data_IF_627511240673
#
_entry.id   IF_627511240673
#
_cell.length_a   1.000
_cell.length_b   1.000
_cell.length_c   1.000
_cell.angle_alpha   90.00
_cell.angle_beta   90.00
_cell.angle_gamma   90.00
#
_symmetry.space_group_name_H-M   'P 1'
#
loop_
_entity.id
_entity.type
_entity.pdbx_description
1 polymer ?
#
# COMPACT_ATOMS: atom_id res chain seq x y z
N UNK A 1 12.36 4.11 -7.29
CA UNK A 1 11.25 4.26 -6.85
C UNK A 1 10.06 4.57 -8.58
N UNK A 2 10.71 5.53 -9.28
CA UNK A 2 9.89 5.33 -10.06
C UNK A 2 9.40 4.55 -11.93
N UNK A 3 10.65 3.65 -11.40
CA UNK A 3 10.83 2.27 -12.05
C UNK A 3 9.17 1.44 -11.64
N UNK A 4 9.44 1.69 -10.41
CA UNK A 4 8.08 0.75 -10.04
C UNK A 4 6.39 1.08 -10.21
N UNK A 5 6.56 2.54 -9.72
CA UNK A 5 5.28 4.01 -10.07
C UNK A 5 4.89 3.90 -11.79
N UNK A 6 6.17 3.88 -12.77
CA UNK A 6 5.33 3.49 -13.72
C UNK A 6 5.14 2.45 -14.35
N UNK A 7 5.57 1.05 -13.44
CA UNK A 7 5.00 -0.01 -13.74
C UNK A 7 3.85 -0.26 -13.45
N UNK A 8 3.26 0.30 -12.41
CA UNK A 8 2.02 0.61 -11.55
C UNK A 8 1.06 1.40 -12.36
N UNK A 9 1.66 2.40 -12.85
CA UNK A 9 0.66 3.48 -13.37
C UNK A 9 0.44 2.97 -14.67
N UNK A 10 1.41 2.15 -15.81
CA UNK A 10 1.04 2.02 -16.94
C UNK A 10 1.20 0.04 -17.24
N UNK A 11 0.11 -0.63 -16.08
CA UNK A 11 0.03 -1.87 -16.13
C UNK A 11 0.03 -3.02 -17.28
N UNK A 12 0.50 -2.31 -18.35
CA UNK A 12 -0.14 -3.26 -20.13
C UNK A 12 1.74 -3.20 -20.66
N UNK A 13 2.35 -2.33 -19.96
CA UNK A 13 3.76 -2.11 -20.39
C UNK A 13 4.85 -3.36 -19.86
N UNK A 14 5.56 -3.70 -21.46
CA UNK A 14 6.16 -4.49 -20.84
C UNK A 14 7.49 -3.98 -20.18
N UNK A 15 8.48 -5.41 -19.62
CA UNK A 15 9.39 -4.79 -18.63
C UNK A 15 10.71 -3.83 -19.46
N UNK A 16 10.94 -4.12 -20.49
CA UNK A 16 11.47 -2.78 -21.99
C UNK A 16 11.00 -2.05 -21.69
N UNK A 17 9.51 -1.65 -22.07
CA UNK A 17 8.70 -0.75 -21.79
C UNK A 17 8.92 0.35 -21.13
N UNK A 18 9.03 -0.45 -19.85
CA UNK A 18 9.07 0.71 -18.14
C UNK A 18 10.23 0.97 -18.48
N UNK A 19 11.74 0.26 -18.63
CA UNK A 19 12.78 0.41 -18.77
C UNK A 19 12.98 2.24 -19.65
N UNK A 20 12.65 2.04 -21.10
CA UNK A 20 12.89 2.67 -21.82
C UNK A 20 11.66 4.26 -21.45
N UNK A 21 10.92 3.89 -20.75
CA UNK A 21 10.09 5.17 -20.32
C UNK A 21 10.84 5.87 -18.59
N UNK A 22 11.51 4.95 -18.46
CA UNK A 22 12.57 5.45 -17.01
C UNK A 22 13.70 6.13 -17.67
N UNK A 23 14.40 5.66 -18.78
CA UNK A 23 15.42 6.48 -19.20
C UNK A 23 14.83 7.47 -20.15
N UNK A 24 13.14 8.05 -20.64
CA UNK A 24 13.02 9.09 -20.83
C UNK A 24 12.64 9.96 -19.94
N UNK A 25 12.14 9.25 -19.25
CA UNK A 25 11.78 10.54 -17.76
C UNK A 25 13.14 11.05 -16.88
N UNK A 26 14.39 9.72 -17.08
CA UNK A 26 15.53 10.53 -16.31
C UNK A 26 16.02 11.88 -17.32
N UNK A 27 15.68 11.73 -18.64
CA UNK A 27 16.55 12.67 -19.40
C UNK A 27 15.38 14.05 -19.42
N UNK A 28 14.25 13.68 -18.82
CA UNK A 28 13.42 14.87 -18.76
C UNK A 28 13.40 15.21 -17.13
N UNK A 29 13.56 14.68 -16.81
CA UNK A 29 14.04 15.28 -15.32
C UNK A 29 15.14 16.11 -15.19
N UNK A 30 16.16 15.41 -15.96
CA UNK A 30 17.39 16.56 -15.98
C UNK A 30 17.15 17.96 -16.32
N UNK A 31 15.71 18.39 -17.53
CA UNK A 31 15.18 19.22 -17.73
C UNK A 31 14.37 20.23 -17.26
N UNK A 32 13.22 19.23 -16.41
CA UNK A 32 12.99 20.13 -15.70
C UNK A 32 12.41 20.46 -14.03
N UNK A 33 13.87 19.62 -13.19
CA UNK A 33 14.14 19.55 -11.76
C UNK A 33 14.87 21.21 -11.05
N UNK A 34 14.57 22.02 -12.17
CA UNK A 34 14.98 23.36 -11.73
C UNK A 34 14.74 24.20 -10.21
N UNK A 35 13.42 23.23 -10.00
CA UNK A 35 12.37 24.29 -9.27
C UNK A 35 12.20 22.86 -8.22
N UNK A 36 11.83 22.86 -6.90
CA UNK A 36 11.72 21.62 -5.92
C UNK A 36 10.26 21.69 -5.56
N UNK A 37 9.14 22.91 -6.15
CA UNK A 37 7.61 22.89 -6.36
C UNK A 37 6.88 21.84 -7.32
N UNK A 38 8.00 21.61 -8.27
CA UNK A 38 7.59 21.27 -9.51
C UNK A 38 7.17 19.68 -9.35
N UNK A 39 6.00 18.69 -9.02
CA UNK A 39 5.70 17.41 -9.85
C UNK A 39 6.85 16.76 -11.15
N UNK A 40 7.87 16.55 -11.18
CA UNK A 40 8.47 16.35 -12.82
C UNK A 40 7.54 15.56 -13.06
N UNK A 41 7.33 14.30 -12.18
CA UNK A 41 6.45 12.91 -12.67
C UNK A 41 5.59 13.24 -12.84
N UNK A 42 4.32 14.14 -12.67
CA UNK A 42 2.96 14.40 -12.92
C UNK A 42 3.14 15.09 -14.79
N UNK A 43 3.91 15.99 -14.71
CA UNK A 43 4.50 16.50 -16.30
C UNK A 43 4.88 15.36 -16.93
N UNK A 44 6.03 14.42 -16.70
CA UNK A 44 5.88 13.38 -17.66
C UNK A 44 5.32 12.57 -18.23
N UNK A 45 4.08 12.14 -17.20
CA UNK A 45 3.17 11.37 -17.54
C UNK A 45 1.90 12.50 -18.26
N UNK A 46 1.68 13.60 -18.47
CA UNK A 46 1.53 14.57 -19.71
C UNK A 46 1.77 14.51 -20.82
N UNK A 47 2.87 14.32 -20.94
CA UNK A 47 3.61 14.15 -21.85
C UNK A 47 4.05 13.14 -22.72
N UNK A 48 3.49 11.69 -22.17
CA UNK A 48 3.43 10.28 -22.83
C UNK A 48 1.72 10.12 -23.63
N UNK A 49 1.20 11.27 -23.57
CA UNK A 49 -0.61 11.29 -23.86
C UNK A 49 -1.41 9.83 -23.37
N UNK A 50 -0.99 8.89 -22.34
CA UNK A 50 -1.23 8.14 -21.71
C UNK A 50 -1.84 8.98 -20.27
N UNK A 51 -2.80 9.59 -19.80
CA UNK A 51 -3.60 9.45 -19.01
C UNK A 51 -4.72 8.16 -19.20
N UNK A 52 -3.82 6.86 -18.93
CA UNK A 52 -4.85 5.36 -18.77
C UNK A 52 -5.25 6.16 -17.06
N UNK A 53 -6.22 5.99 -17.01
CA UNK A 53 -6.99 5.84 -15.48
C UNK A 53 -6.02 4.80 -14.87
N UNK A 54 -5.87 5.29 -13.23
CA UNK A 54 -5.51 4.28 -12.57
C UNK A 54 -6.47 3.17 -13.05
N UNK A 55 -6.35 2.12 -13.18
CA UNK A 55 -8.06 0.94 -13.13
C UNK A 55 -7.97 0.56 -11.91
N UNK A 56 -8.15 1.33 -11.01
CA UNK A 56 -8.53 0.98 -10.08
C UNK A 56 -9.73 -0.59 -9.78
N UNK A 57 -9.56 -1.26 -9.46
CA UNK A 57 -10.12 -2.23 -9.33
C UNK A 57 -10.93 -2.16 -8.21
N UNK A 58 -12.36 -1.38 -8.85
CA UNK A 58 -13.11 -2.11 -8.02
C UNK A 58 -14.35 -3.12 -8.36
N UNK A 59 -14.20 -3.75 -7.15
CA UNK A 59 -15.35 -5.04 -7.34
C UNK A 59 -16.47 -4.83 -7.50
N UNK A 60 -17.18 -5.62 -8.85
CA UNK A 60 -18.28 -5.60 -8.84
C UNK A 60 -19.27 -6.08 -7.61
N UNK A 61 -20.79 -5.67 -7.58
CA UNK A 61 -21.30 -6.84 -6.17
C UNK A 61 -21.32 -7.40 -5.73
N UNK A 62 -20.97 -8.86 -6.75
CA UNK A 62 -20.92 -10.08 -7.12
C UNK A 62 -19.99 -10.52 -6.48
N UNK A 63 -18.55 -9.73 -6.84
CA UNK A 63 -17.46 -10.21 -6.49
C UNK A 63 -17.05 -9.42 -4.96
N UNK A 64 -17.75 -8.16 -4.54
CA UNK A 64 -17.39 -7.63 -3.19
C UNK A 64 -17.90 -9.08 -2.32
N UNK A 65 -19.44 -9.29 -2.62
CA UNK A 65 -19.90 -10.49 -1.88
C UNK A 65 -19.02 -11.87 -1.63
N UNK A 66 -18.27 -12.24 -2.58
CA UNK A 66 -17.72 -13.27 -2.81
C UNK A 66 -15.98 -12.99 -1.60
N UNK A 67 -15.83 -11.73 -2.32
CA UNK A 67 -14.50 -11.68 -1.65
C UNK A 67 -14.77 -11.46 0.36
N UNK A 68 -16.26 -10.72 0.49
CA UNK A 68 -16.34 -10.48 2.14
C UNK A 68 -16.43 -11.95 2.90
N UNK A 69 -17.16 -13.01 1.21
CA UNK A 69 -17.25 -14.06 2.15
C UNK A 69 -15.74 -14.97 2.82
N UNK A 70 -15.12 -14.58 1.09
CA UNK A 70 -13.88 -15.06 1.57
C UNK A 70 -13.25 -14.78 2.56
N UNK A 71 -12.96 -13.71 2.62
CA UNK A 71 -12.55 -12.90 4.35
C UNK A 71 -12.70 -13.26 5.52
N UNK A 72 -14.14 -13.48 5.43
CA UNK A 72 -15.01 -13.79 7.43
C UNK A 72 -15.44 -15.19 7.18
N UNK A 73 -15.71 -15.58 6.19
CA UNK A 73 -16.17 -17.02 6.32
C UNK A 73 -15.20 -18.15 5.70
N UNK A 74 -14.43 -18.39 4.86
CA UNK A 74 -13.86 -19.23 4.48
C UNK A 74 -12.85 -20.04 5.44
N UNK A 75 -12.49 -21.27 5.72
CA UNK A 75 -11.00 -21.09 6.72
C UNK A 75 -10.03 -20.77 6.45
N UNK A 76 -9.16 -20.89 7.40
CA UNK A 76 -7.81 -20.41 7.23
C UNK A 76 -6.90 -21.41 6.39
N UNK A 77 -6.35 -20.74 5.11
CA UNK A 77 -5.34 -21.65 4.34
C UNK A 77 -3.78 -21.54 5.26
N UNK A 78 -3.57 -22.50 6.53
CA UNK A 78 -2.71 -22.54 7.32
C UNK A 78 -1.60 -23.58 7.09
N UNK A 79 -1.52 -24.05 6.04
CA UNK A 79 -0.73 -25.40 5.94
C UNK A 79 0.28 -25.16 6.76
N UNK A 80 1.55 -24.29 6.64
CA UNK A 80 2.55 -24.21 6.70
C UNK A 80 2.63 -23.22 8.25
N UNK A 81 1.62 -23.70 9.37
CA UNK A 81 2.03 -22.52 10.64
C UNK A 81 1.96 -21.16 10.00
N UNK A 82 1.62 -20.57 9.61
CA UNK A 82 1.60 -19.06 9.31
C UNK A 82 1.64 -17.99 10.40
N UNK A 83 0.24 -18.41 10.83
CA UNK A 83 -0.25 -17.43 11.40
C UNK A 83 0.64 -17.72 13.22
N UNK A 84 0.77 -19.00 13.59
CA UNK A 84 1.24 -18.94 14.83
C UNK A 84 2.71 -18.75 14.10
N UNK A 85 3.64 -18.86 13.30
CA UNK A 85 5.06 -18.15 13.38
C UNK A 85 4.86 -17.06 13.53
N UNK A 86 3.91 -16.20 12.96
CA UNK A 86 3.76 -14.71 12.85
C UNK A 86 3.72 -14.28 13.96
N UNK A 87 2.70 -14.77 14.68
CA UNK A 87 2.17 -14.65 16.58
C UNK A 87 3.25 -14.62 17.07
N UNK A 88 4.44 -15.87 16.95
CA UNK A 88 5.24 -15.77 17.77
C UNK A 88 6.57 -14.76 17.61
N UNK A 89 6.60 -14.46 15.49
CA UNK A 89 7.59 -13.26 15.86
C UNK A 89 6.98 -12.23 16.30
N UNK A 90 5.53 -11.63 16.55
CA UNK A 90 5.61 -10.37 16.93
C UNK A 90 5.27 -10.44 18.40
N UNK A 91 5.24 -11.24 19.05
CA UNK A 91 5.05 -11.30 20.49
C UNK A 91 6.94 -11.20 21.25
N UNK A 92 7.84 -11.84 20.40
CA UNK A 92 9.10 -11.86 20.59
C UNK A 92 9.20 -10.07 20.21
N UNK A 93 9.04 -9.41 19.21
CA UNK A 93 9.17 -7.91 19.09
C UNK A 93 8.67 -7.08 19.64
N UNK A 94 7.48 -7.42 21.02
CA UNK A 94 6.34 -6.56 21.44
C UNK A 94 7.45 -6.90 23.24
N UNK A 95 7.92 -7.73 23.12
CA UNK A 95 8.72 -8.25 24.51
C UNK A 95 10.06 -7.26 24.41
N UNK A 96 10.17 -6.36 23.28
CA UNK A 96 12.08 -6.12 23.07
C UNK A 96 11.45 -4.45 22.79
N UNK A 97 9.97 -3.85 22.96
CA UNK A 97 9.48 -2.49 22.85
C UNK A 97 9.94 -1.84 23.86
N UNK A 98 10.09 -0.96 24.12
CA UNK A 98 10.20 0.01 25.43
C UNK A 98 9.04 1.09 25.17
N UNK A 99 8.57 1.03 26.44
CA UNK A 99 7.42 1.72 25.97
C UNK A 99 7.63 3.09 26.68
N UNK A 100 9.13 3.30 27.28
CA UNK A 100 9.27 4.97 27.73
C UNK A 100 10.10 5.55 26.64
N UNK A 101 10.22 4.81 25.71
CA UNK A 101 10.87 5.41 24.07
C UNK A 101 9.98 5.73 23.32
N UNK A 102 8.76 4.54 22.88
CA UNK A 102 7.91 4.73 22.25
C UNK A 102 6.42 4.45 22.79
N UNK A 103 5.31 4.86 21.79
CA UNK A 103 4.26 5.09 21.87
C UNK A 103 3.46 3.84 21.76
N UNK A 104 3.79 2.93 20.82
CA UNK A 104 2.99 2.02 20.95
C UNK A 104 4.14 1.04 19.66
N UNK A 105 4.07 -0.69 20.07
CA UNK A 105 4.89 -1.10 18.90
C UNK A 105 3.80 -1.43 17.75
N UNK A 106 4.64 -0.64 16.49
CA UNK A 106 4.07 -0.97 15.11
C UNK A 106 4.68 -2.17 14.66
N UNK A 107 3.84 -2.59 13.18
CA UNK A 107 4.61 -3.79 12.79
C UNK A 107 4.15 -3.58 11.46
N UNK A 108 5.20 -3.32 10.54
CA UNK A 108 4.62 -3.14 8.97
C UNK A 108 4.29 -4.44 8.01
N UNK A 109 2.93 -5.04 7.64
CA UNK A 109 3.23 -6.09 6.94
C UNK A 109 3.25 -5.56 5.53
N UNK A 110 4.18 -5.85 4.74
CA UNK A 110 5.06 -5.76 3.06
C UNK A 110 4.33 -7.32 2.38
N UNK A 111 3.65 -7.28 1.60
CA UNK A 111 3.21 -8.34 0.95
C UNK A 111 2.35 -7.42 -0.48
N UNK A 112 2.65 -8.43 -1.85
CA UNK A 112 1.73 -7.94 -2.96
C UNK A 112 0.21 -8.06 -2.50
N UNK A 113 -0.47 -7.73 -3.49
CA UNK A 113 -2.11 -7.39 -3.19
C UNK A 113 -2.95 -8.66 -3.43
N UNK A 114 -3.93 -9.29 -2.81
CA UNK A 114 -4.72 -10.74 -2.83
C UNK A 114 -3.78 -11.95 -2.05
N UNK A 115 -2.74 -11.55 -1.77
CA UNK A 115 -1.78 -12.90 -1.04
C UNK A 115 -2.49 -12.86 0.73
N UNK A 116 -4.11 -12.36 1.15
CA UNK A 116 -4.15 -12.70 2.10
C UNK A 116 -3.46 -12.20 3.01
N UNK A 117 -2.61 -11.03 3.73
CA UNK A 117 -2.52 -10.23 4.35
C UNK A 117 -3.24 -9.71 5.36
N UNK A 118 -5.06 -9.00 5.01
CA UNK A 118 -5.63 -8.99 6.01
C UNK A 118 -6.53 -10.36 6.36
N UNK A 119 -6.34 -11.55 5.83
CA UNK A 119 -7.04 -12.45 6.52
C UNK A 119 -5.92 -13.23 7.16
N UNK A 120 -4.67 -12.99 7.08
CA UNK A 120 -3.32 -13.49 8.32
C UNK A 120 -3.77 -12.47 9.76
N UNK A 121 -4.31 -11.27 9.88
CA UNK A 121 -4.96 -10.45 10.94
C UNK A 121 -6.00 -10.57 11.23
N UNK A 122 -6.55 -11.61 10.63
CA UNK A 122 -8.02 -11.95 11.59
C UNK A 122 -7.83 -12.76 12.20
N UNK A 123 -6.45 -13.42 11.51
CA UNK A 123 -6.20 -15.09 12.51
C UNK A 123 -5.32 -14.43 14.00
N UNK A 124 -4.25 -13.75 13.53
CA UNK A 124 -3.31 -13.15 14.48
C UNK A 124 -5.00 -12.65 15.64
N UNK A 125 -5.35 -11.54 15.26
CA UNK A 125 -6.23 -10.82 16.21
C UNK A 125 -6.96 -11.90 17.21
N UNK A 126 -7.07 -13.52 17.05
CA UNK A 126 -7.73 -14.47 17.78
C UNK A 126 -6.77 -15.11 18.88
N UNK A 127 -5.37 -14.35 18.53
CA UNK A 127 -4.48 -15.12 19.67
C UNK A 127 -3.83 -13.78 20.48
N UNK A 128 -3.82 -12.27 19.54
CA UNK A 128 -2.56 -11.64 20.17
C UNK A 128 -3.37 -10.22 19.92
N UNK A 129 -3.37 -9.32 20.65
CA UNK A 129 -4.48 -8.00 20.54
C UNK A 129 -4.29 -6.91 19.91
N UNK A 130 -4.27 -7.14 18.71
CA UNK A 130 -3.72 -6.32 17.28
C UNK A 130 -4.93 -5.69 16.60
N UNK A 131 -4.35 -4.69 16.73
CA UNK A 131 -4.93 -3.69 15.70
C UNK A 131 -4.37 -3.41 14.16
N UNK A 132 -5.36 -3.76 13.01
CA UNK A 132 -5.08 -3.83 11.85
C UNK A 132 -5.61 -2.32 10.66
N UNK A 133 -4.51 -1.78 10.40
CA UNK A 133 -4.72 -0.68 9.80
C UNK A 133 -4.34 -0.65 8.28
N UNK A 134 -5.69 -0.40 7.56
CA UNK A 134 -5.46 -0.39 6.53
C UNK A 134 -4.96 1.40 5.73
N UNK A 135 -3.24 1.23 5.41
CA UNK A 135 -3.02 2.58 4.60
C UNK A 135 -3.29 3.03 3.98
N UNK A 136 -4.09 2.88 2.78
CA UNK A 136 -4.77 2.80 1.42
C UNK A 136 -5.22 3.85 1.40
N UNK A 137 -5.00 4.65 0.22
CA UNK A 137 -5.98 5.69 -0.20
C UNK A 137 -7.73 5.72 -0.19
N UNK A 138 -8.60 6.29 0.56
CA UNK A 138 -9.77 6.01 0.81
C UNK A 138 -9.88 5.65 -0.93
N UNK A 139 -9.89 6.13 -1.73
CA UNK A 139 -10.27 6.17 -3.63
C UNK A 139 -10.11 5.18 -4.04
N UNK A 140 -9.12 3.84 -3.07
CA UNK A 140 -8.60 2.88 -4.12
C UNK A 140 -9.40 1.73 -3.31
N UNK A 141 -9.46 0.80 -4.75
CA UNK A 141 -10.04 -0.39 -4.95
C UNK A 141 -9.40 -1.44 -3.77
N UNK A 142 -10.12 -2.50 -3.56
CA UNK A 142 -9.83 -3.76 -2.54
C UNK A 142 -10.52 -3.97 -1.50
N UNK A 143 -9.54 -4.85 -0.75
CA UNK A 143 -10.68 -5.46 0.48
C UNK A 143 -9.91 -5.87 1.39
N UNK A 144 -9.67 -5.33 3.04
CA UNK A 144 -10.96 -4.56 3.55
C UNK A 144 -10.24 -3.04 2.98
N UNK A 145 -11.43 -1.96 3.18
CA UNK A 145 -11.78 -0.80 2.58
C UNK A 145 -10.51 0.31 3.49
N UNK A 146 -10.53 0.96 3.10
CA UNK A 146 -9.31 2.20 3.94
C UNK A 146 -9.85 2.16 5.49
N UNK A 147 -9.05 2.95 6.20
CA UNK A 147 -9.45 2.68 8.20
C UNK A 147 -9.54 4.22 8.24
N UNK A 148 -9.85 4.87 8.76
CA UNK A 148 -9.91 6.30 8.93
C UNK A 148 -9.25 6.65 10.16
N UNK A 149 -8.83 5.42 10.42
CA UNK A 149 -7.30 6.11 11.43
C UNK A 149 -6.09 6.20 10.83
N UNK A 150 -6.21 5.61 9.30
CA UNK A 150 -4.64 5.97 9.05
C UNK A 150 -4.77 7.32 8.32
N UNK A 151 -5.48 7.83 8.10
CA UNK A 151 -5.20 9.48 8.07
C UNK A 151 -5.03 9.88 9.29
N UNK A 152 -5.62 9.69 10.03
CA UNK A 152 -4.67 10.34 11.85
C UNK A 152 -3.18 10.14 11.51
N UNK A 153 -3.14 8.85 11.15
CA UNK A 153 -1.49 7.92 11.41
C UNK A 153 -0.66 8.44 10.41
N UNK A 154 -1.15 9.06 9.48
CA UNK A 154 0.28 9.72 8.23
C UNK A 154 -0.16 11.29 8.33
N UNK A 155 -1.35 11.77 9.09
CA UNK A 155 -1.27 13.44 8.99
C UNK A 155 -0.17 14.29 9.12
N UNK A 156 1.54 13.69 9.64
CA UNK A 156 2.36 14.21 9.53
C UNK A 156 2.40 14.24 7.88
N UNK A 157 2.03 15.27 7.95
CA UNK A 157 2.81 15.98 6.73
C UNK A 157 1.98 16.89 5.41
N UNK A 158 1.17 17.06 5.62
CA UNK A 158 0.13 18.47 5.21
C UNK A 158 0.17 19.88 6.04
N UNK A 159 0.80 20.49 6.72
CA UNK A 159 1.54 21.20 7.49
C UNK A 159 2.96 21.79 7.22
N UNK A 160 2.59 22.27 5.47
CA UNK A 160 3.56 23.66 5.41
C UNK A 160 3.69 23.40 3.80
N UNK A 161 2.59 23.48 2.97
CA UNK A 161 2.06 24.35 1.70
C UNK A 161 1.62 26.02 2.78
N UNK A 162 2.26 26.84 3.08
CA UNK A 162 1.66 27.88 3.46
C UNK A 162 0.76 29.18 2.61
N UNK A 163 -0.64 28.77 2.36
CA UNK A 163 -0.96 30.24 2.20
C UNK A 163 -1.42 31.49 3.26
N UNK A 164 -0.89 32.39 3.37
CA UNK A 164 -0.77 33.38 4.05
C UNK A 164 -1.56 34.39 3.35
#
# INVERSE_FOLDING_TARGET
LLLWKYGRDCPSATMEQTDAAYNEYKAFYATCHQDTTTDCYAEFLKTLDKQEPILDFKYDEKQYVAVKKAFSDSEYCNFYGVAKAFCQHVDKNMKKWDSAEYYSPYCALVQASAFGKPRLMVEVRKTLPVSYVCLRNEYSGGYPPHCPVADILTEERRLDDGTG
#
